data_IF_421070759538
#
_entry.id   IF_421070759538
#
_cell.length_a   1.000
_cell.length_b   1.000
_cell.length_c   1.000
_cell.angle_alpha   90.00
_cell.angle_beta   90.00
_cell.angle_gamma   90.00
#
_symmetry.space_group_name_H-M   'P 1'
#
loop_
_entity.id
_entity.type
_entity.pdbx_description
1 polymer ?
#
# COMPACT_ATOMS: atom_id res chain seq x y z
N UNK A 1 -3.60 29.61 -42.12
CA UNK A 1 -2.17 28.64 -40.97
C UNK A 1 -2.92 27.71 -41.70
N UNK A 2 -1.60 26.87 -42.54
CA UNK A 2 -1.49 25.65 -42.77
C UNK A 2 -1.50 24.92 -41.51
N UNK A 3 -2.85 23.60 -41.01
CA UNK A 3 -2.09 22.94 -39.59
C UNK A 3 -1.20 21.59 -40.67
N UNK A 4 -0.37 21.35 -39.44
CA UNK A 4 0.37 20.03 -40.21
C UNK A 4 -0.64 18.87 -39.87
N UNK A 5 -1.01 17.75 -41.21
CA UNK A 5 -1.89 16.76 -40.33
C UNK A 5 -1.17 15.42 -39.57
N UNK A 6 -2.16 14.96 -38.33
CA UNK A 6 -1.77 14.35 -37.03
C UNK A 6 -1.47 12.87 -38.04
N UNK A 7 -0.32 12.56 -38.15
CA UNK A 7 -0.12 11.12 -38.97
C UNK A 7 0.16 10.24 -38.20
N UNK A 8 0.30 10.52 -36.57
CA UNK A 8 0.40 9.31 -35.06
C UNK A 8 -1.05 9.36 -34.99
N UNK A 9 -1.85 9.64 -35.29
CA UNK A 9 -3.18 9.60 -34.61
C UNK A 9 -3.52 8.72 -35.84
N UNK A 10 -3.58 9.07 -37.22
CA UNK A 10 -3.98 8.10 -38.47
C UNK A 10 -3.35 6.59 -38.66
N UNK A 11 -1.85 6.90 -38.18
CA UNK A 11 -1.41 5.69 -38.22
C UNK A 11 -2.01 4.18 -37.08
N UNK A 12 -2.27 5.15 -36.21
CA UNK A 12 -2.84 4.06 -34.67
C UNK A 12 -4.30 3.86 -35.07
N UNK A 13 -4.82 4.70 -35.50
CA UNK A 13 -6.22 4.61 -36.16
C UNK A 13 -6.61 3.01 -37.27
N UNK A 14 -5.52 3.36 -37.89
CA UNK A 14 -5.46 2.35 -39.11
C UNK A 14 -4.78 0.63 -39.04
N UNK A 15 -4.34 1.15 -37.85
CA UNK A 15 -3.41 -0.26 -37.06
C UNK A 15 -4.85 -0.80 -36.59
N UNK A 16 -5.72 0.09 -35.10
CA UNK A 16 -7.10 -0.47 -35.15
C UNK A 16 -8.05 -0.85 -36.04
N UNK A 17 -8.15 -0.64 -37.31
CA UNK A 17 -8.96 -0.63 -38.03
C UNK A 17 -10.27 0.53 -37.97
N UNK A 18 -10.10 1.53 -37.40
CA UNK A 18 -11.18 2.43 -37.21
C UNK A 18 -11.35 3.70 -37.86
N UNK A 19 -12.67 3.52 -38.43
CA UNK A 19 -13.01 4.70 -39.02
C UNK A 19 -13.79 6.05 -38.17
N UNK A 20 -13.37 7.30 -38.69
CA UNK A 20 -13.96 8.58 -37.75
C UNK A 20 -15.19 8.13 -36.83
N UNK A 21 -16.16 7.80 -37.30
CA UNK A 21 -17.51 7.47 -37.01
C UNK A 21 -17.06 6.21 -35.76
N UNK A 22 -16.71 5.57 -36.11
CA UNK A 22 -16.15 4.36 -35.25
C UNK A 22 -15.36 4.57 -33.65
N UNK A 23 -14.20 5.45 -33.97
CA UNK A 23 -13.77 5.78 -32.87
C UNK A 23 -14.48 7.35 -32.01
N UNK A 24 -15.22 8.32 -32.70
CA UNK A 24 -16.07 8.98 -31.67
C UNK A 24 -17.16 7.92 -31.25
N UNK A 25 -17.67 6.97 -31.35
CA UNK A 25 -18.94 6.29 -31.00
C UNK A 25 -17.67 6.12 -29.37
N UNK A 26 -16.63 4.98 -29.79
CA UNK A 26 -16.07 4.43 -28.86
C UNK A 26 -15.52 5.42 -27.29
N UNK A 27 -15.00 7.05 -28.25
CA UNK A 27 -14.80 8.01 -27.25
C UNK A 27 -15.96 8.07 -26.30
N UNK A 28 -17.02 8.26 -26.98
CA UNK A 28 -17.87 8.51 -25.74
C UNK A 28 -18.42 7.92 -25.09
N UNK A 29 -18.31 6.24 -25.40
CA UNK A 29 -18.38 5.13 -24.12
C UNK A 29 -17.39 5.33 -23.23
N UNK A 30 -16.08 5.56 -24.09
CA UNK A 30 -15.31 5.54 -22.49
C UNK A 30 -15.76 6.77 -21.92
N UNK A 31 -16.11 7.98 -22.14
CA UNK A 31 -16.08 9.02 -21.51
C UNK A 31 -17.71 9.01 -20.55
N UNK A 32 -18.46 7.93 -21.10
CA UNK A 32 -19.67 7.51 -20.43
C UNK A 32 -19.40 6.79 -18.78
N UNK A 33 -18.22 5.75 -19.54
CA UNK A 33 -17.80 5.11 -18.00
C UNK A 33 -16.91 5.94 -17.41
N UNK A 34 -16.37 6.95 -17.51
CA UNK A 34 -16.06 8.02 -16.41
C UNK A 34 -16.86 9.09 -16.14
N UNK A 35 -18.46 8.47 -16.18
CA UNK A 35 -19.32 9.69 -15.84
C UNK A 35 -19.58 11.31 -16.56
N UNK A 36 -18.87 11.40 -17.70
CA UNK A 36 -19.26 12.16 -18.61
C UNK A 36 -19.88 12.34 -19.72
N UNK A 37 -19.89 13.12 -20.10
CA UNK A 37 -20.96 13.41 -21.52
C UNK A 37 -20.28 14.18 -22.64
N UNK A 38 -20.06 13.48 -23.70
CA UNK A 38 -18.98 14.00 -24.49
C UNK A 38 -19.82 14.24 -25.53
N UNK A 39 -20.12 15.17 -26.87
CA UNK A 39 -20.78 15.55 -28.00
C UNK A 39 -19.64 15.34 -28.92
N UNK A 40 -18.56 14.48 -28.79
CA UNK A 40 -17.94 13.97 -29.56
C UNK A 40 -18.55 13.19 -31.26
N UNK A 41 -18.27 13.79 -32.47
CA UNK A 41 -18.80 13.73 -33.16
C UNK A 41 -17.55 12.95 -34.60
N UNK A 42 -17.82 12.06 -35.59
CA UNK A 42 -16.94 12.02 -36.63
C UNK A 42 -16.44 13.25 -37.54
N UNK A 43 -16.62 14.61 -37.06
CA UNK A 43 -16.23 15.58 -37.62
C UNK A 43 -14.81 16.12 -36.70
N UNK A 44 -15.27 15.63 -35.46
CA UNK A 44 -14.56 16.31 -34.18
C UNK A 44 -12.72 15.71 -34.83
N UNK A 45 -13.15 14.33 -35.10
CA UNK A 45 -12.45 13.30 -35.13
C UNK A 45 -11.39 13.38 -36.22
N UNK A 46 -12.30 13.72 -37.20
CA UNK A 46 -11.23 14.49 -38.58
C UNK A 46 -10.50 15.64 -38.88
N UNK A 47 -11.40 16.73 -37.78
CA UNK A 47 -10.46 17.64 -37.63
C UNK A 47 -8.80 17.62 -36.60
N UNK A 48 -9.05 16.71 -35.78
CA UNK A 48 -8.01 16.31 -35.21
C UNK A 48 -6.66 15.31 -36.10
N UNK A 49 -7.16 14.67 -36.97
CA UNK A 49 -6.73 14.13 -37.86
C UNK A 49 -5.73 15.43 -38.87
N UNK A 50 -6.35 15.84 -39.20
CA UNK A 50 -6.18 17.41 -40.00
C UNK A 50 -5.25 18.38 -39.32
N UNK A 51 -4.79 17.80 -37.58
CA UNK A 51 -4.09 18.91 -36.68
C UNK A 51 -4.98 19.48 -35.87
N UNK A 52 -5.77 19.78 -35.84
CA UNK A 52 -6.70 20.73 -34.96
C UNK A 52 -6.17 19.84 -33.35
N UNK A 53 -6.13 20.89 -32.47
CA UNK A 53 -6.41 20.80 -31.34
C UNK A 53 -6.96 19.77 -30.42
N UNK A 54 -7.01 19.49 -29.76
CA UNK A 54 -7.69 18.79 -28.74
C UNK A 54 -7.40 19.03 -27.21
N UNK A 55 -9.03 18.60 -26.50
CA UNK A 55 -9.06 19.18 -24.88
C UNK A 55 -8.32 17.94 -24.91
N UNK A 56 -7.30 18.09 -23.38
CA UNK A 56 -6.48 16.85 -22.57
C UNK A 56 -6.98 15.56 -22.18
N UNK A 57 -8.00 16.06 -21.94
CA UNK A 57 -8.76 14.83 -21.02
C UNK A 57 -9.60 14.34 -22.46
N UNK A 58 -10.10 14.85 -23.29
CA UNK A 58 -10.70 14.36 -24.66
C UNK A 58 -9.73 13.42 -25.17
N UNK A 59 -8.09 14.03 -25.16
CA UNK A 59 -7.17 12.84 -25.69
C UNK A 59 -7.06 11.67 -24.96
N UNK A 60 -7.15 12.10 -23.94
CA UNK A 60 -7.31 10.77 -22.88
C UNK A 60 -8.15 9.75 -22.93
N UNK A 61 -9.10 10.09 -23.30
CA UNK A 61 -10.37 9.12 -24.00
C UNK A 61 -10.21 8.44 -24.96
N UNK A 62 -9.81 9.33 -26.31
CA UNK A 62 -8.94 8.80 -27.68
C UNK A 62 -8.49 7.82 -27.40
N UNK A 63 -6.86 7.74 -26.34
CA UNK A 63 -6.07 7.28 -26.05
C UNK A 63 -6.80 5.92 -25.29
N UNK A 64 -7.43 6.09 -24.78
CA UNK A 64 -8.11 4.62 -23.93
C UNK A 64 -9.04 3.86 -25.00
N UNK A 65 -9.93 4.55 -25.75
CA UNK A 65 -10.93 3.88 -26.42
C UNK A 65 -9.63 3.52 -27.84
N UNK A 66 -8.49 3.49 -27.66
CA UNK A 66 -7.64 2.71 -28.98
C UNK A 66 -6.72 2.11 -28.44
N UNK A 67 -6.64 1.94 -26.78
CA UNK A 67 -6.05 1.15 -25.88
C UNK A 67 -6.79 -0.20 -26.34
N UNK A 68 -8.23 -0.25 -25.98
CA UNK A 68 -9.09 -0.98 -25.70
C UNK A 68 -9.02 -1.81 -26.78
N UNK A 69 -9.13 -1.12 -28.00
CA UNK A 69 -9.17 -1.85 -29.36
C UNK A 69 -8.07 -2.96 -29.53
N UNK A 70 -7.04 -2.03 -29.64
CA UNK A 70 -5.63 -2.28 -29.91
C UNK A 70 -5.02 -3.47 -29.03
N UNK A 71 -5.58 -3.78 -27.72
CA UNK A 71 -5.13 -4.81 -26.19
C UNK A 71 -3.81 -4.07 -26.17
N UNK A 72 -3.33 -3.37 -26.29
CA UNK A 72 -1.85 -2.31 -25.85
C UNK A 72 -2.23 -0.82 -25.80
N UNK A 73 -1.57 -0.54 -24.51
CA UNK A 73 -1.29 0.49 -23.58
C UNK A 73 -0.60 1.73 -24.94
N UNK A 74 -1.67 2.50 -25.16
CA UNK A 74 -1.69 3.65 -26.34
C UNK A 74 -1.92 5.14 -25.04
N UNK A 75 -0.24 6.11 -25.33
CA UNK A 75 -0.79 7.16 -24.70
C UNK A 75 -1.15 8.64 -25.49
N UNK A 76 -1.79 9.78 -25.30
CA UNK A 76 -2.04 10.88 -26.01
C UNK A 76 -0.93 11.01 -26.84
N UNK A 77 0.23 10.81 -26.03
CA UNK A 77 1.93 11.67 -27.09
C UNK A 77 2.05 10.53 -27.97
N UNK A 78 1.30 9.25 -28.18
CA UNK A 78 1.59 8.26 -29.04
C UNK A 78 0.52 8.72 -30.54
N UNK A 79 -0.54 9.43 -29.80
CA UNK A 79 -1.30 9.99 -30.97
C UNK A 79 -0.96 11.05 -31.90
N UNK A 80 0.55 11.63 -30.98
CA UNK A 80 0.69 13.31 -31.62
C UNK A 80 -0.17 14.19 -31.16
N UNK A 81 -0.78 14.23 -29.99
CA UNK A 81 -1.44 15.17 -29.27
C UNK A 81 -0.23 15.79 -28.14
N UNK A 82 0.69 16.96 -28.76
CA UNK A 82 1.70 17.67 -27.66
C UNK A 82 0.89 18.37 -27.12
N UNK A 83 1.09 18.15 -25.80
CA UNK A 83 0.26 18.91 -24.68
C UNK A 83 -0.33 18.11 -23.34
N UNK A 84 -0.41 16.74 -24.00
CA UNK A 84 -0.93 15.40 -23.08
C UNK A 84 0.82 15.11 -22.43
N UNK A 85 1.34 16.05 -22.17
CA UNK A 85 2.60 15.50 -21.23
C UNK A 85 1.81 14.98 -19.82
N UNK A 86 2.17 13.54 -19.09
CA UNK A 86 1.72 13.41 -18.29
C UNK A 86 2.14 14.04 -17.67
N UNK A 87 0.76 14.53 -16.81
CA UNK A 87 0.57 15.63 -15.34
C UNK A 87 1.68 15.53 -14.72
N UNK A 88 2.69 16.62 -14.49
CA UNK A 88 4.30 16.55 -13.94
C UNK A 88 3.73 15.44 -12.92
N UNK A 89 4.45 14.89 -12.20
CA UNK A 89 4.05 13.70 -11.34
C UNK A 89 3.62 14.37 -10.12
N UNK A 90 2.40 13.76 -9.47
CA UNK A 90 2.19 14.74 -8.17
C UNK A 90 2.85 14.95 -7.18
N UNK A 91 3.18 16.10 -6.90
CA UNK A 91 4.52 15.88 -5.61
C UNK A 91 3.48 16.03 -4.57
N UNK A 92 2.35 15.91 -4.50
CA UNK A 92 1.90 15.94 -3.42
C UNK A 92 2.05 15.24 -2.18
N UNK A 93 2.49 15.37 -1.42
CA UNK A 93 2.49 14.66 -0.13
C UNK A 93 4.45 14.02 -0.18
N UNK A 94 5.03 14.39 -1.11
CA UNK A 94 5.82 14.10 -1.16
C UNK A 94 7.06 14.63 -0.13
N UNK A 95 6.76 15.83 0.30
CA UNK A 95 7.61 16.23 1.34
C UNK A 95 7.08 16.25 2.67
N UNK A 96 7.79 16.06 4.07
CA UNK A 96 7.42 16.16 5.21
C UNK A 96 6.33 17.40 5.93
N UNK A 97 5.48 17.53 5.71
CA UNK A 97 4.57 18.90 5.68
C UNK A 97 5.01 19.90 7.01
N UNK A 98 5.32 21.34 6.43
CA UNK A 98 5.82 22.49 7.45
C UNK A 98 4.84 22.47 8.33
N UNK A 99 3.48 22.40 8.20
CA UNK A 99 2.12 23.08 8.85
C UNK A 99 1.54 21.72 8.88
N UNK A 100 0.34 21.91 10.21
CA UNK A 100 -1.06 21.21 9.98
C UNK A 100 -2.03 21.73 8.68
N UNK A 101 -2.07 22.51 8.29
CA UNK A 101 -2.78 22.91 7.57
C UNK A 101 -2.38 22.23 6.13
N UNK A 102 -1.04 22.48 5.82
CA UNK A 102 -0.81 21.51 4.69
C UNK A 102 -0.74 20.01 4.69
N UNK A 103 -0.71 19.96 5.75
CA UNK A 103 -0.49 18.11 5.84
C UNK A 103 -2.11 17.82 5.96
N UNK A 104 -4.07 18.95 6.15
CA UNK A 104 -4.68 18.48 5.83
C UNK A 104 -5.55 18.58 4.03
N UNK A 105 -4.74 19.20 3.72
CA UNK A 105 -4.46 19.74 2.34
C UNK A 105 -4.06 18.84 1.44
N UNK A 106 -2.96 18.30 2.01
CA UNK A 106 -2.10 17.22 1.48
C UNK A 106 -2.90 15.64 1.74
N UNK A 107 -4.04 15.50 2.89
CA UNK A 107 -4.44 13.84 2.66
C UNK A 107 -5.82 14.01 2.05
N UNK A 108 -6.69 15.74 2.12
CA UNK A 108 -7.62 15.62 1.10
C UNK A 108 -7.21 15.42 0.05
N UNK A 109 -6.48 15.99 -0.60
CA UNK A 109 -5.76 15.58 -2.26
C UNK A 109 -5.32 14.17 -2.60
N UNK A 110 -4.51 13.56 -1.36
CA UNK A 110 -4.72 12.02 -1.77
C UNK A 110 -5.70 11.35 -1.83
N UNK A 111 -7.08 11.60 -0.70
CA UNK A 111 -8.37 11.03 -1.16
C UNK A 111 -8.80 10.92 -2.24
N UNK A 112 -8.67 11.93 -2.76
CA UNK A 112 -9.04 12.26 -4.21
C UNK A 112 -8.64 11.55 -5.34
N UNK A 113 -7.57 10.82 -4.96
CA UNK A 113 -7.18 10.44 -6.08
C UNK A 113 -7.31 9.03 -5.89
N UNK A 114 -7.54 8.04 -7.47
CA UNK A 114 -8.24 6.77 -7.00
C UNK A 114 -7.05 5.87 -7.59
N UNK A 115 -6.87 4.62 -6.46
CA UNK A 115 -5.55 3.88 -6.74
C UNK A 115 -5.50 3.43 -8.35
N UNK A 116 -6.78 3.31 -9.14
CA UNK A 116 -6.71 2.65 -10.17
C UNK A 116 -6.29 3.87 -11.63
N UNK A 117 -6.42 4.88 -10.70
CA UNK A 117 -5.92 6.02 -11.97
C UNK A 117 -4.52 6.03 -12.37
N UNK A 118 -3.42 5.52 -11.29
CA UNK A 118 -2.11 5.01 -12.07
C UNK A 118 -1.54 4.12 -11.10
N UNK A 119 -1.55 2.98 -11.27
CA UNK A 119 -0.27 2.04 -10.47
C UNK A 119 0.61 2.36 -11.33
N UNK A 120 1.91 2.65 -10.63
CA UNK A 120 3.08 2.71 -11.45
C UNK A 120 3.58 4.02 -12.11
N UNK A 121 3.59 5.17 -12.26
CA UNK A 121 3.43 6.21 -13.09
C UNK A 121 3.86 7.11 -12.22
N UNK A 122 3.95 7.17 -11.22
CA UNK A 122 4.55 8.01 -9.87
C UNK A 122 5.65 8.13 -9.09
N UNK A 123 6.32 9.09 -9.63
CA UNK A 123 8.10 8.52 -8.77
C UNK A 123 8.08 8.33 -7.75
N UNK A 124 8.69 7.34 -7.52
CA UNK A 124 8.58 6.73 -5.37
C UNK A 124 9.51 7.82 -4.50
N UNK A 125 9.15 8.38 -3.57
CA UNK A 125 9.64 9.37 -3.13
C UNK A 125 11.10 8.88 -2.63
N UNK A 126 12.23 10.18 -2.80
CA UNK A 126 13.89 9.87 -2.31
C UNK A 126 13.83 9.66 -1.49
N UNK A 127 14.83 9.06 -0.85
CA UNK A 127 15.27 8.60 -0.16
C UNK A 127 16.00 9.69 0.95
N UNK A 128 15.98 10.89 0.74
CA UNK A 128 16.73 11.69 1.55
C UNK A 128 15.40 12.46 1.74
N UNK A 129 14.12 12.71 1.49
CA UNK A 129 13.26 13.37 1.95
C UNK A 129 12.34 12.64 2.88
N UNK A 130 12.38 10.99 3.20
CA UNK A 130 11.91 10.19 4.07
C UNK A 130 12.95 9.66 5.17
N UNK A 131 14.53 9.95 4.57
CA UNK A 131 15.25 10.11 6.10
C UNK A 131 15.49 11.71 7.00
N UNK A 132 15.21 12.60 6.06
CA UNK A 132 14.58 14.31 6.65
C UNK A 132 13.11 13.78 7.34
N UNK A 133 12.37 13.44 7.24
CA UNK A 133 11.18 13.62 7.54
C UNK A 133 11.49 12.35 8.83
N UNK A 134 11.87 10.94 9.11
CA UNK A 134 12.09 10.26 10.19
C UNK A 134 12.85 11.15 10.86
N UNK A 135 14.04 11.57 10.71
CA UNK A 135 14.45 12.81 11.62
C UNK A 135 14.22 13.68 12.11
N UNK A 136 12.98 14.59 11.41
CA UNK A 136 12.70 15.91 11.93
C UNK A 136 11.73 15.11 12.66
N UNK A 137 10.43 14.46 12.78
CA UNK A 137 10.13 13.41 13.74
C UNK A 137 10.29 12.83 15.08
N UNK A 138 11.87 12.70 15.00
CA UNK A 138 12.56 12.02 16.21
C UNK A 138 13.20 12.82 16.78
N UNK A 139 13.56 14.53 16.30
CA UNK A 139 14.01 15.70 17.10
C UNK A 139 13.18 16.46 17.59
N UNK A 140 12.09 16.83 17.16
CA UNK A 140 11.02 17.75 17.05
C UNK A 140 9.96 17.55 18.25
N UNK A 141 10.07 18.74 19.00
CA UNK A 141 8.93 18.63 20.26
C UNK A 141 7.27 18.13 19.46
N UNK A 142 6.44 17.30 20.21
CA UNK A 142 5.31 17.53 19.59
C UNK A 142 4.93 19.35 19.23
N UNK A 143 4.13 19.53 18.38
CA UNK A 143 3.54 20.78 18.14
C UNK A 143 2.40 21.34 18.95
N UNK A 144 1.51 19.99 19.61
CA UNK A 144 0.35 20.67 20.30
C UNK A 144 -0.85 20.84 19.36
N UNK A 145 -2.02 19.86 19.82
CA UNK A 145 -3.24 20.22 18.37
C UNK A 145 -3.70 21.57 19.10
N UNK A 146 -4.38 22.33 18.08
CA UNK A 146 -4.63 23.52 17.83
C UNK A 146 -6.23 23.54 18.63
N UNK A 147 -6.30 24.38 19.03
CA UNK A 147 -7.84 24.93 19.57
C UNK A 147 -8.84 26.03 19.19
N UNK A 148 -9.38 26.08 18.33
CA UNK A 148 -10.20 26.86 17.91
C UNK A 148 -11.60 27.02 19.22
N UNK A 149 -11.57 28.13 19.82
CA UNK A 149 -13.12 28.36 20.86
C UNK A 149 -13.60 29.20 19.01
N UNK A 150 -13.69 29.56 18.12
CA UNK A 150 -14.56 30.18 17.24
C UNK A 150 -15.05 29.53 16.48
N UNK A 151 -14.97 28.26 16.24
CA UNK A 151 -15.35 27.21 15.12
C UNK A 151 -17.17 26.56 15.35
N UNK A 152 -17.73 26.67 14.41
CA UNK A 152 -19.27 26.62 14.82
C UNK A 152 -19.16 25.13 14.64
N UNK A 153 -17.94 23.70 14.53
CA UNK A 153 -18.78 22.91 14.63
C UNK A 153 -17.98 22.62 15.61
N UNK A 154 -18.44 21.53 16.70
CA UNK A 154 -17.61 21.31 17.97
C UNK A 154 -17.64 19.41 17.80
N UNK A 155 -16.59 18.75 18.09
CA UNK A 155 -16.38 17.98 18.05
C UNK A 155 -16.00 17.42 19.85
N UNK A 156 -16.68 16.13 19.97
CA UNK A 156 -16.69 15.58 21.32
C UNK A 156 -15.92 14.27 20.96
N UNK A 157 -16.09 13.33 22.09
CA UNK A 157 -15.40 11.84 22.15
C UNK A 157 -16.66 10.77 21.41
N UNK A 158 -17.55 11.52 21.43
CA UNK A 158 -18.56 10.30 20.69
C UNK A 158 -18.09 10.46 18.55
N UNK A 159 -17.53 11.79 18.25
CA UNK A 159 -17.39 11.64 17.55
C UNK A 159 -15.73 10.36 17.29
N UNK A 160 -15.08 10.98 18.05
CA UNK A 160 -13.53 10.32 18.38
C UNK A 160 -14.33 8.64 18.32
N UNK A 161 -14.77 7.85 18.92
CA UNK A 161 -15.37 7.15 19.01
C UNK A 161 -16.14 6.10 17.88
N UNK A 162 -16.84 6.88 17.25
CA UNK A 162 -17.14 6.53 15.25
C UNK A 162 -16.08 6.24 14.77
N UNK A 163 -15.08 7.24 15.23
CA UNK A 163 -14.14 6.86 13.94
C UNK A 163 -13.22 5.52 14.06
N UNK A 164 -12.99 5.56 15.45
CA UNK A 164 -12.37 4.51 15.91
C UNK A 164 -12.99 2.81 15.65
N UNK A 165 -14.35 2.72 15.89
CA UNK A 165 -15.08 1.89 15.97
C UNK A 165 -15.29 2.02 14.01
N UNK A 166 -15.06 2.53 13.39
CA UNK A 166 -15.13 2.15 11.67
C UNK A 166 -13.76 2.36 11.23
N UNK A 167 -12.47 2.51 12.13
CA UNK A 167 -11.20 2.15 12.43
C UNK A 167 -11.13 0.40 12.33
N UNK A 168 -11.90 -0.30 13.13
CA UNK A 168 -11.56 -1.03 13.41
C UNK A 168 -12.49 -2.27 12.52
N UNK A 169 -13.56 -1.97 12.18
CA UNK A 169 -14.46 -2.55 11.34
C UNK A 169 -13.54 -2.30 10.37
N UNK A 170 -12.81 -1.52 9.43
CA UNK A 170 -12.12 -1.16 8.40
C UNK A 170 -10.75 -2.55 8.59
N UNK A 171 -10.61 -2.60 9.40
CA UNK A 171 -9.22 -3.06 9.96
C UNK A 171 -9.52 -4.96 9.70
N UNK A 172 -10.97 -5.41 10.05
CA UNK A 172 -11.03 -6.40 10.05
C UNK A 172 -11.20 -6.91 8.73
N UNK A 173 -12.28 -5.62 7.80
CA UNK A 173 -12.55 -6.33 6.33
C UNK A 173 -11.11 -6.57 6.06
N UNK A 174 -10.05 -5.65 6.01
CA UNK A 174 -8.31 -5.63 5.54
C UNK A 174 -7.80 -6.86 5.89
N UNK A 175 -7.94 -7.33 7.25
CA UNK A 175 -7.67 -8.93 7.60
C UNK A 175 -8.32 -10.15 6.60
N UNK A 176 -9.54 -10.20 6.23
CA UNK A 176 -10.03 -11.21 5.92
C UNK A 176 -9.98 -11.53 4.21
N UNK A 177 -10.40 -10.09 3.75
CA UNK A 177 -10.03 -9.99 2.38
C UNK A 177 -8.98 -9.03 1.23
N UNK A 178 -8.18 -8.71 2.34
CA UNK A 178 -7.44 -7.86 1.64
C UNK A 178 -7.17 -6.12 1.53
N UNK A 179 -6.16 -5.12 1.26
CA UNK A 179 -6.21 -3.75 1.18
C UNK A 179 -7.21 -3.42 -0.03
N UNK A 180 -7.33 -3.98 -0.84
CA UNK A 180 -7.91 -3.82 -2.04
C UNK A 180 -9.19 -3.77 -2.19
N UNK A 181 -10.33 -4.85 -1.37
CA UNK A 181 -11.68 -4.89 -1.41
C UNK A 181 -12.62 -3.61 -0.98
N UNK A 182 -12.14 -2.89 0.65
CA UNK A 182 -12.50 -2.79 1.07
C UNK A 182 -11.77 -0.35 1.01
N UNK A 183 -11.15 -0.50 -0.04
CA UNK A 183 -10.28 0.97 0.02
C UNK A 183 -11.25 1.94 -0.04
N UNK A 184 -12.04 1.72 -0.98
CA UNK A 184 -12.86 2.65 -2.02
C UNK A 184 -13.68 3.72 -0.59
N UNK A 185 -14.78 2.62 -0.01
CA UNK A 185 -15.07 2.75 1.41
C UNK A 185 -14.75 3.54 2.34
N UNK A 186 -13.69 2.95 2.59
CA UNK A 186 -12.75 3.44 3.83
C UNK A 186 -12.22 4.99 3.31
N UNK A 187 -11.72 5.09 2.19
CA UNK A 187 -11.28 6.44 2.12
C UNK A 187 -12.41 7.33 2.15
N UNK A 188 -13.48 7.27 1.30
CA UNK A 188 -14.63 8.19 1.33
C UNK A 188 -15.11 8.49 3.04
N UNK A 189 -15.14 7.40 3.54
CA UNK A 189 -15.09 7.15 5.31
C UNK A 189 -14.13 8.30 5.91
N UNK A 190 -13.06 8.19 5.44
CA UNK A 190 -12.02 9.25 5.85
C UNK A 190 -12.29 10.48 5.53
N UNK A 191 -12.41 10.55 4.34
CA UNK A 191 -12.22 12.09 3.44
C UNK A 191 -13.76 12.55 4.14
N UNK A 192 -15.07 12.35 4.14
CA UNK A 192 -16.21 12.90 4.38
C UNK A 192 -16.61 12.72 6.06
N UNK A 193 -15.99 11.84 6.61
CA UNK A 193 -16.38 12.40 7.96
C UNK A 193 -15.10 12.37 9.00
N UNK A 194 -14.17 11.73 9.00
CA UNK A 194 -13.17 12.34 9.82
C UNK A 194 -12.38 13.25 9.14
N UNK A 195 -11.58 13.25 8.07
CA UNK A 195 -10.82 14.75 8.04
C UNK A 195 -11.14 15.97 8.12
N UNK A 196 -12.48 16.22 8.09
CA UNK A 196 -13.27 17.56 8.27
C UNK A 196 -13.44 17.63 10.06
N UNK A 197 -13.26 16.22 10.64
CA UNK A 197 -13.29 17.35 11.96
C UNK A 197 -12.01 17.62 12.65
N UNK A 198 -10.81 16.74 11.88
CA UNK A 198 -9.95 18.27 12.45
C UNK A 198 -9.62 19.58 12.55
N UNK A 199 -10.19 20.12 11.51
CA UNK A 199 -10.62 21.58 11.28
C UNK A 199 -11.64 21.90 12.15
N UNK A 200 -12.14 21.30 12.81
CA UNK A 200 -13.03 22.10 14.27
C UNK A 200 -12.60 22.15 14.81
N UNK A 201 -13.72 22.47 15.87
CA UNK A 201 -13.51 23.05 17.18
C UNK A 201 -13.73 21.92 18.39
N UNK A 202 -12.05 21.95 19.24
CA UNK A 202 -12.23 20.86 20.66
C UNK A 202 -11.59 21.12 21.52
N UNK A 203 -11.76 20.53 22.28
CA UNK A 203 -10.64 20.58 24.04
C UNK A 203 -9.64 20.24 23.43
N UNK A 204 -8.20 20.35 24.35
CA UNK A 204 -7.01 20.06 24.15
C UNK A 204 -7.37 18.26 24.28
N UNK A 205 -7.67 17.44 25.18
CA UNK A 205 -8.39 16.05 25.44
C UNK A 205 -9.05 15.66 24.24
N UNK A 206 -10.21 16.28 23.84
CA UNK A 206 -10.67 15.83 22.25
C UNK A 206 -9.71 15.96 21.31
N UNK A 207 -8.86 16.78 20.91
CA UNK A 207 -7.99 16.97 20.05
C UNK A 207 -7.00 15.62 20.49
N UNK A 208 -6.17 15.84 20.96
CA UNK A 208 -5.07 14.39 21.04
C UNK A 208 -6.58 13.34 20.75
N UNK A 209 -6.93 13.09 21.56
CA UNK A 209 -7.98 11.61 21.01
C UNK A 209 -8.20 11.71 19.52
N UNK A 210 -8.84 12.75 18.94
CA UNK A 210 -9.16 12.85 17.91
C UNK A 210 -7.84 12.41 16.94
N UNK A 211 -7.21 13.30 16.86
CA UNK A 211 -6.01 13.59 15.99
C UNK A 211 -5.07 11.86 16.15
N UNK A 212 -5.44 11.02 17.01
CA UNK A 212 -5.00 9.80 17.40
C UNK A 212 -5.72 8.57 16.49
N UNK A 213 -6.89 8.81 16.46
CA UNK A 213 -8.23 8.32 15.84
C UNK A 213 -7.99 8.72 14.58
N UNK A 214 -7.66 9.95 13.98
CA UNK A 214 -7.47 10.13 12.56
C UNK A 214 -5.66 9.59 12.24
N UNK A 215 -5.21 9.53 12.93
CA UNK A 215 -3.95 8.92 12.56
C UNK A 215 -3.94 6.91 12.21
N UNK A 216 -4.56 6.75 13.17
CA UNK A 216 -4.67 5.07 13.28
C UNK A 216 -5.60 4.96 12.02
N UNK A 217 -6.85 6.11 11.47
CA UNK A 217 -7.97 5.61 10.07
C UNK A 217 -6.45 5.83 8.93
N UNK A 218 -5.73 6.98 8.82
CA UNK A 218 -4.63 7.07 7.97
C UNK A 218 -4.30 6.14 7.28
N UNK A 219 -3.37 5.41 8.90
CA UNK A 219 -2.02 4.39 8.54
C UNK A 219 -3.06 3.41 7.89
N UNK A 220 -4.41 2.49 8.47
CA UNK A 220 -5.23 1.89 7.36
C UNK A 220 -5.29 2.36 6.35
N UNK A 221 -5.51 3.10 5.98
CA UNK A 221 -5.72 3.57 4.17
C UNK A 221 -4.10 3.89 4.00
N UNK A 222 -3.24 3.91 4.55
CA UNK A 222 -1.51 3.47 3.55
C UNK A 222 -1.36 2.29 3.68
N UNK A 223 -1.89 1.34 4.91
CA UNK A 223 -1.25 -0.20 4.37
C UNK A 223 -2.61 -0.84 3.01
N UNK A 224 -3.47 -0.06 3.53
CA UNK A 224 -4.80 -0.98 2.41
C UNK A 224 -3.85 -0.12 0.44
N UNK A 225 -3.46 0.87 0.79
CA UNK A 225 -2.72 0.75 -0.60
C UNK A 225 -1.21 0.22 -1.21
N UNK A 226 -0.80 -0.08 0.23
CA UNK A 226 0.54 -0.84 0.62
C UNK A 226 0.21 -1.90 -0.09
N UNK A 227 -0.63 -2.66 0.21
CA UNK A 227 -1.74 -4.24 0.18
C UNK A 227 -1.99 -4.30 -1.51
N UNK A 228 -2.49 -3.21 -2.01
CA UNK A 228 -2.95 -3.53 -3.17
C UNK A 228 -1.71 -3.12 -4.67
N UNK A 229 -0.85 -2.87 -3.82
CA UNK A 229 0.46 -2.82 -4.84
C UNK A 229 0.62 -1.16 -5.01
N UNK A 230 -0.09 -0.33 -5.05
CA UNK A 230 0.11 0.98 -4.52
C UNK A 230 1.04 1.95 -3.89
N UNK A 231 2.23 1.71 -4.00
CA UNK A 231 3.41 1.71 -2.96
C UNK A 231 3.88 3.29 -2.84
N UNK A 232 3.10 4.26 -4.02
CA UNK A 232 4.08 5.41 -3.86
C UNK A 232 3.02 6.43 -3.19
N UNK A 233 1.53 5.80 -3.22
CA UNK A 233 0.54 6.71 -2.45
C UNK A 233 0.55 6.23 -1.30
N UNK A 234 0.72 4.92 -0.95
CA UNK A 234 1.15 4.41 0.42
C UNK A 234 2.04 5.26 1.50
N UNK A 235 3.66 5.54 0.84
CA UNK A 235 4.60 6.39 1.05
C UNK A 235 3.90 7.91 1.77
N UNK A 236 3.20 8.21 0.99
CA UNK A 236 2.14 9.77 0.78
C UNK A 236 1.50 9.44 2.29
N UNK A 237 0.31 8.55 2.74
CA UNK A 237 -0.27 8.38 3.19
C UNK A 237 0.39 8.38 4.39
N UNK A 238 1.82 7.25 4.87
CA UNK A 238 2.44 7.76 6.09
C UNK A 238 3.25 8.40 6.28
N UNK A 239 3.96 9.56 5.19
CA UNK A 239 5.28 10.78 5.60
C UNK A 239 3.27 11.68 6.23
N UNK A 240 1.91 11.93 5.47
CA UNK A 240 1.67 12.64 5.87
C UNK A 240 0.33 12.41 7.48
N UNK A 241 0.73 11.09 7.74
CA UNK A 241 0.26 10.25 9.17
C UNK A 241 1.45 10.50 10.26
N UNK A 242 2.59 10.55 9.92
CA UNK A 242 3.81 10.79 10.66
C UNK A 242 4.07 11.81 10.76
N UNK A 243 2.86 12.99 10.01
CA UNK A 243 2.89 14.55 10.54
C UNK A 243 1.56 14.58 11.07
N UNK A 244 0.77 14.07 11.35
CA UNK A 244 -0.28 13.71 12.35
C UNK A 244 0.21 13.57 13.68
N UNK A 245 0.62 12.58 13.67
CA UNK A 245 1.02 12.22 14.96
C UNK A 245 2.12 12.99 15.73
N UNK A 246 3.34 13.79 15.27
CA UNK A 246 4.02 15.04 15.39
C UNK A 246 3.13 16.12 16.16
N UNK A 247 1.75 16.58 15.53
CA UNK A 247 0.82 16.97 16.23
C UNK A 247 0.33 16.88 17.43
N UNK A 248 -0.20 15.46 17.40
CA UNK A 248 -0.71 15.09 18.48
C UNK A 248 0.39 14.87 19.81
N UNK A 249 1.35 14.31 19.20
CA UNK A 249 2.67 13.81 20.24
C UNK A 249 2.28 12.42 20.69
N UNK A 250 1.99 11.87 19.83
CA UNK A 250 1.21 10.52 19.49
C UNK A 250 2.76 9.39 19.14
N UNK A 251 4.35 9.52 20.01
CA UNK A 251 4.65 8.80 19.88
C UNK A 251 5.06 7.29 19.58
N UNK A 252 4.28 6.36 20.12
CA UNK A 252 3.64 5.22 19.71
C UNK A 252 3.18 4.91 18.49
N UNK A 253 2.46 5.25 17.91
CA UNK A 253 1.48 5.21 16.94
C UNK A 253 2.97 6.11 15.81
N UNK A 254 3.59 7.13 15.85
CA UNK A 254 4.78 7.83 15.16
C UNK A 254 5.78 6.28 14.38
N UNK A 255 6.09 5.41 16.00
CA UNK A 255 6.47 4.91 15.46
C UNK A 255 6.10 3.57 15.16
N UNK A 256 5.49 3.50 15.04
CA UNK A 256 4.04 2.29 14.01
C UNK A 256 4.27 2.53 12.23
N UNK A 257 4.50 3.87 12.36
CA UNK A 257 4.25 4.31 10.86
C UNK A 257 5.73 4.50 10.16
N UNK A 258 6.44 4.98 11.09
CA UNK A 258 7.90 4.34 10.95
C UNK A 258 8.24 2.91 10.69
N UNK A 259 7.89 2.00 11.35
CA UNK A 259 7.95 0.79 11.18
C UNK A 259 7.36 -0.10 9.70
N UNK A 260 5.85 0.72 9.84
CA UNK A 260 5.33 0.22 8.29
C UNK A 260 5.77 0.61 7.03
N UNK A 261 6.35 1.57 6.86
CA UNK A 261 7.91 2.43 5.99
C UNK A 261 8.85 1.43 5.78
N UNK A 262 9.51 1.04 6.92
CA UNK A 262 10.18 0.44 7.10
C UNK A 262 10.19 -1.05 6.36
N UNK A 263 9.02 -2.02 6.85
CA UNK A 263 8.24 -3.22 6.26
C UNK A 263 8.28 -2.57 4.71
N UNK A 264 7.40 -1.46 4.23
CA UNK A 264 7.30 -1.41 2.46
C UNK A 264 8.60 -1.08 2.19
N UNK A 265 9.63 -0.54 2.45
CA UNK A 265 11.36 -0.41 2.03
C UNK A 265 11.76 -2.10 1.78
N UNK A 266 11.23 -2.80 2.97
CA UNK A 266 12.42 -3.86 2.86
C UNK A 266 11.64 -5.14 1.69
N UNK A 267 10.04 -4.96 1.81
CA UNK A 267 9.84 -5.46 0.67
C UNK A 267 9.81 -4.81 -0.93
N UNK A 268 10.31 -4.02 -0.84
CA UNK A 268 10.54 -3.08 -1.95
C UNK A 268 12.64 -3.64 -2.39
N UNK A 269 12.94 -3.81 -1.44
CA UNK A 269 14.30 -4.28 -1.80
C UNK A 269 15.19 -3.17 -1.37
N UNK A 270 15.05 -2.06 -0.28
CA UNK A 270 15.48 -0.60 -0.81
C UNK A 270 16.21 -1.05 1.20
N UNK A 271 16.82 -1.97 1.11
CA UNK A 271 17.39 -2.45 2.51
C UNK A 271 18.12 -1.21 3.03
N UNK A 272 18.65 -0.04 2.68
CA UNK A 272 19.74 0.47 3.42
C UNK A 272 18.19 1.69 4.39
N UNK A 273 16.96 1.94 3.60
CA UNK A 273 16.04 2.74 3.90
C UNK A 273 15.37 1.90 5.00
N UNK A 274 15.29 0.66 4.91
CA UNK A 274 14.48 -0.22 5.91
C UNK A 274 15.15 -0.07 7.04
N UNK A 275 16.24 -0.63 7.48
CA UNK A 275 17.45 -0.29 8.79
C UNK A 275 16.98 0.96 8.75
N UNK A 276 17.01 2.21 8.57
CA UNK A 276 17.14 2.93 8.97
C UNK A 276 15.80 3.67 9.90
N UNK A 277 14.60 3.01 8.97
CA UNK A 277 13.35 3.08 9.29
C UNK A 277 13.21 2.66 10.56
N UNK A 278 13.43 0.97 10.21
CA UNK A 278 13.39 0.24 11.88
C UNK A 278 14.05 1.00 12.82
N UNK A 279 15.46 1.09 12.96
CA UNK A 279 16.06 2.04 13.88
C UNK A 279 15.36 3.58 14.31
N UNK A 280 15.41 3.74 13.41
CA UNK A 280 14.19 5.48 13.80
C UNK A 280 12.87 4.88 14.35
N UNK A 281 12.61 4.14 14.36
CA UNK A 281 11.12 3.47 15.11
C UNK A 281 11.16 2.52 16.47
N UNK A 282 11.90 1.82 16.84
CA UNK A 282 12.52 1.56 17.76
C UNK A 282 12.79 2.37 18.88
N UNK A 283 14.00 3.71 18.67
CA UNK A 283 14.02 4.47 19.14
C UNK A 283 13.08 5.75 19.54
N UNK A 284 12.30 5.97 18.67
CA UNK A 284 11.51 7.08 18.39
C UNK A 284 10.04 6.23 19.84
N UNK A 285 9.73 5.25 19.97
CA UNK A 285 9.43 4.48 20.69
C UNK A 285 9.58 4.31 21.93
N UNK A 286 10.77 4.04 22.29
CA UNK A 286 11.11 4.21 23.62
C UNK A 286 10.69 5.11 24.97
N UNK A 287 10.85 4.36 25.61
CA UNK A 287 9.33 5.14 26.98
C UNK A 287 8.08 6.13 27.00
N UNK A 288 7.60 5.59 25.58
CA UNK A 288 6.74 5.92 25.40
C UNK A 288 5.36 4.93 24.69
N UNK A 289 6.25 3.62 24.36
CA UNK A 289 5.04 2.67 23.41
C UNK A 289 5.15 1.44 24.88
N UNK A 290 3.98 0.87 24.67
CA UNK A 290 3.88 -0.54 25.46
C UNK A 290 4.73 -1.14 25.08
N UNK A 291 4.83 -2.30 26.05
CA UNK A 291 6.20 -3.40 25.91
C UNK A 291 5.43 -4.36 24.44
N UNK A 292 4.36 -4.73 24.41
CA UNK A 292 4.16 -5.32 22.77
C UNK A 292 4.48 -4.20 21.88
N UNK A 293 4.06 -3.32 21.73
CA UNK A 293 4.40 -2.10 20.52
C UNK A 293 6.08 -2.29 20.46
N UNK A 294 6.45 -1.94 21.49
CA UNK A 294 8.08 -2.15 21.54
C UNK A 294 8.46 -3.48 21.07
N UNK A 295 8.04 -4.76 21.04
CA UNK A 295 7.84 -5.83 20.40
C UNK A 295 7.89 -5.81 19.19
N UNK A 296 6.51 -5.44 18.49
CA UNK A 296 6.67 -5.23 16.63
C UNK A 296 7.73 -4.31 16.57
N UNK A 297 7.89 -3.50 16.77
CA UNK A 297 9.27 -2.74 16.17
C UNK A 297 10.29 -3.14 16.39
N UNK A 298 10.61 -3.80 17.12
CA UNK A 298 12.25 -4.62 17.12
C UNK A 298 12.00 -5.85 16.49
N UNK A 299 10.97 -6.43 15.87
CA UNK A 299 10.97 -7.57 15.23
C UNK A 299 10.95 -7.70 14.03
N UNK A 300 10.42 -6.06 13.38
CA UNK A 300 10.82 -5.47 12.18
C UNK A 300 11.90 -5.04 11.87
N UNK A 301 13.08 -4.62 13.12
CA UNK A 301 14.56 -3.77 12.98
C UNK A 301 14.74 -5.69 12.67
N UNK A 302 14.73 -7.02 13.29
CA UNK A 302 15.17 -7.76 13.29
C UNK A 302 15.30 -8.43 11.70
N UNK A 303 13.85 -7.62 11.24
CA UNK A 303 13.61 -8.56 10.07
C UNK A 303 14.31 -7.37 8.60
N UNK A 304 14.44 -6.18 8.94
CA UNK A 304 15.17 -4.91 8.23
C UNK A 304 16.90 -5.72 8.40
N UNK A 305 17.26 -5.66 9.80
CA UNK A 305 18.17 -5.97 9.62
C UNK A 305 18.77 -7.56 9.10
N UNK A 306 18.01 -8.80 8.85
CA UNK A 306 17.93 -9.88 8.43
C UNK A 306 18.39 -10.19 7.00
N UNK A 307 17.61 -8.87 6.10
CA UNK A 307 17.57 -8.40 4.89
C UNK A 307 19.02 -8.06 4.77
N UNK A 308 19.33 -7.48 5.14
CA UNK A 308 20.86 -6.86 5.23
C UNK A 308 21.92 -7.42 5.50
N UNK A 309 21.72 -9.05 6.02
CA UNK A 309 22.51 -9.73 6.67
C UNK A 309 23.39 -9.52 7.59
N UNK A 310 22.96 -8.81 8.63
CA UNK A 310 23.37 -8.20 9.61
C UNK A 310 23.01 -9.03 10.95
N UNK A 311 23.61 -10.29 10.98
CA UNK A 311 23.33 -11.67 11.57
C UNK A 311 23.39 -11.27 12.93
N UNK A 312 24.55 -10.53 13.70
CA UNK A 312 24.30 -10.39 14.72
C UNK A 312 23.21 -9.31 15.13
N UNK A 313 23.18 -7.96 14.65
CA UNK A 313 22.36 -7.16 14.34
C UNK A 313 20.63 -7.77 14.40
N UNK A 314 20.10 -8.66 13.60
CA UNK A 314 19.60 -9.50 13.54
C UNK A 314 18.73 -10.23 14.79
N UNK A 315 19.93 -10.79 15.57
CA UNK A 315 20.05 -11.43 16.65
C UNK A 315 19.47 -11.17 17.63
N UNK A 316 20.02 -9.72 18.13
CA UNK A 316 19.97 -8.95 19.25
C UNK A 316 18.50 -8.63 19.14
N UNK A 317 18.09 -7.71 17.93
CA UNK A 317 16.76 -7.47 17.69
C UNK A 317 15.67 -8.30 18.07
N UNK A 318 15.69 -9.39 17.43
CA UNK A 318 15.05 -10.69 17.87
C UNK A 318 14.69 -10.95 19.02
N UNK A 319 15.72 -11.50 20.07
CA UNK A 319 16.13 -11.27 21.40
C UNK A 319 15.53 -10.61 22.16
N UNK A 320 15.32 -8.85 21.72
CA UNK A 320 14.53 -7.51 22.30
C UNK A 320 12.96 -7.77 21.85
N UNK A 321 12.55 -8.16 21.03
CA UNK A 321 11.32 -8.51 20.56
C UNK A 321 10.42 -9.16 21.53
N UNK A 322 11.52 -10.41 21.61
CA UNK A 322 10.85 -11.88 22.46
C UNK A 322 10.99 -11.07 24.11
N UNK A 323 11.63 -10.49 24.73
CA UNK A 323 11.61 -10.12 25.68
C UNK A 323 10.88 -8.36 26.24
N UNK A 324 10.58 -8.14 24.96
CA UNK A 324 9.44 -6.97 24.90
C UNK A 324 8.12 -7.77 24.97
N UNK A 325 8.10 -8.94 24.11
CA UNK A 325 6.79 -9.50 23.99
C UNK A 325 6.40 -10.18 25.56
N UNK A 326 7.17 -10.88 25.97
CA UNK A 326 7.10 -12.13 27.68
C UNK A 326 6.60 -10.74 28.51
N UNK A 327 6.98 -9.45 27.99
CA UNK A 327 6.66 -8.25 29.55
C UNK A 327 5.37 -8.03 29.24
N UNK A 328 4.61 -8.10 28.30
CA UNK A 328 3.41 -7.84 27.36
C UNK A 328 2.25 -8.19 28.85
N UNK A 329 1.47 -7.28 29.12
CA UNK A 329 0.31 -7.86 29.68
C UNK A 329 -0.98 -7.38 29.22
N UNK A 330 -0.54 -6.28 27.81
CA UNK A 330 -2.28 -6.06 26.98
C UNK A 330 -2.54 -4.95 28.22
N UNK A 331 -2.71 -4.51 29.00
CA UNK A 331 -3.58 -3.14 30.00
C UNK A 331 -3.55 -2.20 29.31
N UNK A 332 -2.39 -1.93 28.50
CA UNK A 332 -2.15 -0.50 28.15
C UNK A 332 -1.86 -0.45 26.69
N UNK A 333 -2.30 -1.55 26.01
CA UNK A 333 -1.86 -2.02 24.63
C UNK A 333 -2.96 -0.98 23.77
N UNK A 334 -3.30 -0.25 22.71
CA UNK A 334 -4.10 -0.05 21.86
C UNK A 334 -4.86 -0.84 21.25
N UNK A 335 -6.03 -1.04 21.10
CA UNK A 335 -7.02 -1.78 19.86
C UNK A 335 -6.42 -2.18 18.85
N UNK A 336 -5.43 -1.24 17.63
CA UNK A 336 -4.54 -1.61 16.62
C UNK A 336 -3.68 -2.44 16.94
N UNK A 337 -2.98 -2.39 18.08
CA UNK A 337 -2.64 -3.72 18.21
C UNK A 337 -2.49 -5.28 18.83
N UNK A 338 -3.34 -5.13 18.82
CA UNK A 338 -4.37 -6.50 19.30
C UNK A 338 -4.16 -7.69 18.38
N UNK A 339 -3.50 -7.52 17.02
CA UNK A 339 -3.38 -8.83 15.74
C UNK A 339 -1.84 -9.08 16.62
N UNK A 340 -1.03 -8.17 17.30
CA UNK A 340 0.41 -8.49 17.58
C UNK A 340 0.91 -9.42 18.92
N UNK A 341 0.00 -10.89 18.35
CA UNK A 341 -0.09 -12.27 19.17
C UNK A 341 1.45 -12.83 18.62
N UNK A 342 1.52 -13.99 19.83
CA UNK A 342 2.39 -15.17 19.70
C UNK A 342 2.79 -15.39 17.70
N UNK A 343 1.38 -15.44 17.38
CA UNK A 343 1.86 -16.33 15.78
C UNK A 343 2.30 -14.83 14.99
N UNK A 344 2.05 -13.61 15.54
CA UNK A 344 2.69 -12.47 14.54
C UNK A 344 4.28 -12.58 15.25
N UNK A 345 4.54 -12.75 16.00
CA UNK A 345 5.79 -12.56 16.27
C UNK A 345 6.80 -14.00 15.37
N UNK A 346 6.41 -14.44 16.05
CA UNK A 346 6.67 -15.95 15.36
C UNK A 346 7.19 -15.76 13.76
N UNK A 347 5.96 -15.40 13.26
CA UNK A 347 5.78 -15.30 11.68
C UNK A 347 6.63 -13.74 11.21
N UNK A 348 7.02 -13.27 11.93
CA UNK A 348 8.33 -12.32 11.76
C UNK A 348 9.52 -12.78 11.65
N UNK A 349 9.84 -13.71 13.01
CA UNK A 349 11.11 -14.58 13.12
C UNK A 349 11.33 -15.70 11.98
N UNK A 350 10.29 -16.26 11.33
CA UNK A 350 10.22 -16.76 10.70
C UNK A 350 11.07 -16.30 9.49
N UNK A 351 10.65 -14.93 8.56
CA UNK A 351 11.22 -14.01 7.50
C UNK A 351 12.92 -13.87 8.01
N UNK A 352 12.87 -13.65 9.29
CA UNK A 352 13.90 -13.26 9.74
C UNK A 352 15.12 -14.37 9.28
N UNK A 353 14.97 -15.93 10.01
CA UNK A 353 15.63 -17.35 9.61
C UNK A 353 15.79 -17.44 7.84
N UNK A 354 15.03 -17.37 7.02
CA UNK A 354 14.60 -17.27 5.91
C UNK A 354 15.59 -16.11 5.09
N UNK A 355 15.62 -15.41 5.90
CA UNK A 355 16.52 -14.31 4.75
C UNK A 355 17.73 -14.60 5.02
N UNK A 356 18.22 -14.66 6.89
CA UNK A 356 19.55 -15.11 7.06
C UNK A 356 19.81 -16.72 6.20
N UNK A 357 19.40 -17.01 5.14
CA UNK A 357 19.22 -18.81 4.91
C UNK A 357 19.63 -19.52 5.69
N UNK A 358 18.86 -19.86 6.95
CA UNK A 358 19.26 -20.32 7.63
C UNK A 358 17.68 -21.55 7.64
N UNK A 359 17.63 -22.38 6.89
CA UNK A 359 16.77 -23.07 6.20
C UNK A 359 16.05 -23.81 7.16
N UNK A 360 16.64 -24.67 8.04
CA UNK A 360 16.54 -25.66 9.47
C UNK A 360 15.09 -24.60 10.62
N UNK A 361 15.78 -23.37 10.58
CA UNK A 361 15.17 -22.83 11.81
C UNK A 361 13.87 -21.70 10.82
N UNK A 362 14.12 -21.59 9.67
CA UNK A 362 13.26 -21.01 9.11
C UNK A 362 11.96 -21.83 8.88
N UNK A 363 12.19 -22.90 8.56
CA UNK A 363 10.85 -24.06 8.49
C UNK A 363 10.44 -24.10 9.99
N UNK A 364 11.03 -24.56 11.08
CA UNK A 364 10.70 -24.51 12.29
C UNK A 364 9.81 -23.34 12.72
N UNK A 365 9.97 -22.39 12.52
CA UNK A 365 9.37 -21.42 12.88
C UNK A 365 8.02 -21.16 12.12
N UNK A 366 8.19 -21.34 10.70
CA UNK A 366 7.25 -20.69 9.80
C UNK A 366 6.46 -22.08 10.71
N UNK A 367 6.73 -23.66 9.87
CA UNK A 367 5.40 -24.26 11.22
C UNK A 367 4.75 -24.03 11.91
N UNK A 368 5.19 -23.52 13.02
CA UNK A 368 4.97 -22.81 14.33
C UNK A 368 3.63 -21.66 14.06
N UNK A 369 4.44 -20.61 13.06
CA UNK A 369 3.25 -19.61 12.65
C UNK A 369 2.01 -19.70 12.26
N UNK A 370 2.04 -21.05 11.47
CA UNK A 370 0.72 -21.95 10.67
C UNK A 370 0.10 -22.17 11.38
N UNK A 371 0.31 -23.26 12.54
CA UNK A 371 -0.16 -23.71 13.59
C UNK A 371 -0.52 -22.83 14.52
N UNK A 372 -0.18 -21.61 14.61
CA UNK A 372 -0.60 -20.43 15.91
C UNK A 372 -1.80 -19.58 15.34
N UNK A 373 -1.94 -19.76 13.55
CA UNK A 373 -2.70 -18.78 12.75
C UNK A 373 -3.91 -18.89 13.12
N UNK A 374 -4.74 -18.34 13.38
CA UNK A 374 -6.27 -18.45 13.22
C UNK A 374 -6.74 -18.80 12.16
N UNK A 375 -7.39 -20.20 11.68
CA UNK A 375 -8.03 -20.20 9.78
C UNK A 375 -8.56 -18.96 9.56
N UNK A 376 -9.40 -18.30 10.48
CA UNK A 376 -10.30 -17.20 9.59
C UNK A 376 -9.67 -16.06 9.67
N UNK A 377 -8.30 -16.07 9.80
CA UNK A 377 -7.07 -14.89 8.83
C UNK A 377 -6.82 -15.82 7.96
N UNK A 378 -7.41 -15.68 6.74
CA UNK A 378 -7.15 -16.54 5.60
C UNK A 378 -6.21 -16.21 4.98
N UNK A 379 -6.26 -14.84 4.85
CA UNK A 379 -4.83 -13.61 3.92
C UNK A 379 -3.42 -13.78 4.99
N UNK A 380 -3.52 -14.24 6.36
CA UNK A 380 -2.13 -14.35 7.17
C UNK A 380 -2.01 -15.36 7.35
N UNK A 381 -2.82 -16.37 7.44
CA UNK A 381 -2.45 -17.81 6.74
C UNK A 381 -1.79 -18.41 5.14
N UNK A 382 -2.23 -17.39 3.97
CA UNK A 382 -1.70 -17.38 2.84
C UNK A 382 -0.02 -17.19 2.39
N UNK A 383 0.19 -15.59 3.68
CA UNK A 383 1.11 -15.15 4.12
C UNK A 383 2.37 -16.51 4.75
N UNK A 384 1.86 -17.04 5.50
CA UNK A 384 2.51 -17.83 6.87
C UNK A 384 3.06 -19.19 5.76
N UNK A 385 1.83 -19.56 4.95
CA UNK A 385 2.70 -20.85 3.74
C UNK A 385 3.30 -20.50 2.95
N UNK A 386 3.63 -19.35 1.85
CA UNK A 386 4.14 -18.65 1.59
C UNK A 386 5.72 -18.90 2.23
N UNK A 387 5.67 -18.15 2.82
CA UNK A 387 7.10 -18.13 3.75
C UNK A 387 7.91 -19.54 3.91
N UNK A 388 6.87 -20.56 4.71
CA UNK A 388 7.37 -21.91 5.02
C UNK A 388 7.40 -22.56 3.15
N UNK A 389 7.03 -22.45 2.22
CA UNK A 389 7.10 -22.97 1.14
C UNK A 389 8.32 -22.52 0.86
N UNK A 390 9.09 -21.29 0.91
CA UNK A 390 10.46 -20.87 0.59
C UNK A 390 11.19 -21.53 1.49
N UNK A 391 10.85 -21.42 2.74
CA UNK A 391 11.61 -21.93 3.92
C UNK A 391 11.71 -23.36 3.66
N UNK A 392 10.80 -24.22 3.09
CA UNK A 392 11.05 -25.89 2.57
C UNK A 392 12.35 -25.63 1.42
N UNK A 393 11.77 -24.70 0.59
CA UNK A 393 12.60 -24.90 -0.74
C UNK A 393 13.93 -24.10 0.01
N UNK A 394 14.22 -23.58 0.82
CA UNK A 394 15.61 -23.12 0.77
C UNK A 394 16.12 -24.35 1.59
N UNK A 395 15.44 -25.51 2.23
CA UNK A 395 15.95 -26.05 3.53
C UNK A 395 15.81 -27.83 2.52
N UNK A 396 15.88 -27.65 0.65
CA UNK A 396 16.58 -28.40 -0.30
C UNK A 396 14.97 -29.32 0.05
N UNK A 397 13.84 -28.74 -0.12
CA UNK A 397 12.67 -30.43 0.16
C UNK A 397 11.30 -29.32 -0.67
N UNK A 398 11.54 -29.86 -2.17
CA UNK A 398 11.10 -29.42 -3.47
C UNK A 398 9.93 -29.70 -3.10
N UNK A 399 9.19 -30.81 -2.61
CA UNK A 399 7.73 -31.71 -2.51
C UNK A 399 7.26 -31.18 -1.52
N UNK A 400 7.58 -30.57 -0.70
CA UNK A 400 6.79 -30.05 0.50
C UNK A 400 7.09 -28.76 0.00
N UNK A 401 7.73 -28.21 -0.21
CA UNK A 401 7.61 -26.97 -0.82
C UNK A 401 6.34 -26.42 -1.61
N UNK A 402 6.50 -26.96 -2.77
CA UNK A 402 5.52 -26.89 -3.79
C UNK A 402 4.04 -27.10 -3.37
N UNK A 403 4.17 -28.08 -2.14
CA UNK A 403 2.62 -28.56 -2.09
C UNK A 403 2.12 -27.77 -0.47
N UNK A 404 2.90 -27.12 0.18
CA UNK A 404 2.87 -25.94 1.02
C UNK A 404 2.15 -24.37 0.27
N UNK A 405 2.88 -24.43 -0.94
CA UNK A 405 2.49 -23.40 -2.14
C UNK A 405 1.18 -23.52 -2.51
N UNK A 406 1.31 -24.55 -3.13
CA UNK A 406 -0.64 -25.03 -3.62
C UNK A 406 -1.47 -24.82 -2.44
N UNK A 407 -1.14 -24.99 -1.00
CA UNK A 407 -1.92 -25.01 -0.20
C UNK A 407 -2.29 -23.33 -0.06
N UNK A 408 -1.00 -22.51 -0.11
CA UNK A 408 -1.10 -21.12 -0.01
C UNK A 408 -2.32 -20.65 -1.17
N UNK A 409 -1.93 -20.90 -2.26
CA UNK A 409 -2.83 -20.75 -3.47
C UNK A 409 -4.40 -20.66 -3.15
N UNK A 410 -4.92 -21.79 -2.93
CA UNK A 410 -6.17 -22.45 -2.73
C UNK A 410 -6.29 -21.70 -1.52
N UNK A 411 -5.69 -21.15 -0.29
CA UNK A 411 -6.30 -20.37 0.34
C UNK A 411 -6.36 -18.49 -0.11
N UNK A 412 -5.78 -18.35 -0.88
CA UNK A 412 -5.53 -17.25 -1.25
C UNK A 412 -6.42 -16.94 -2.59
N UNK A 413 -6.80 -18.07 -2.73
CA UNK A 413 -7.94 -17.59 -4.50
C UNK A 413 -8.42 -16.19 -4.38
N UNK A 414 -9.29 -15.85 -3.20
CA UNK A 414 -10.20 -14.85 -3.23
C UNK A 414 -9.34 -13.29 -2.60
N UNK A 415 -8.42 -13.30 -2.31
CA UNK A 415 -7.71 -12.20 -2.05
C UNK A 415 -7.35 -11.25 -2.89
N UNK A 416 -7.58 -10.28 -3.20
CA UNK A 416 -6.92 -8.89 -4.02
C UNK A 416 -6.00 -8.07 -3.06
N UNK A 417 -5.15 -9.34 -3.20
CA UNK A 417 -3.18 -8.81 -2.55
C UNK A 417 -2.69 -8.63 -3.27
N UNK A 418 -1.83 -7.45 -3.85
CA UNK A 418 -0.60 -7.58 -5.15
C UNK A 418 0.17 -7.89 -3.84
N UNK A 419 0.22 -8.12 -2.79
CA UNK A 419 1.28 -8.29 -1.83
C UNK A 419 1.70 -10.33 -1.98
N UNK A 420 0.41 -10.57 -1.85
CA UNK A 420 0.09 -12.26 -1.80
C UNK A 420 0.77 -12.76 -3.39
N UNK A 421 0.24 -12.10 -4.27
CA UNK A 421 0.53 -12.44 -5.43
C UNK A 421 1.99 -12.25 -5.90
N UNK A 422 2.71 -11.20 -5.48
CA UNK A 422 4.12 -11.05 -5.61
C UNK A 422 4.75 -12.35 -4.96
N UNK A 423 4.46 -12.91 -3.83
CA UNK A 423 4.65 -13.97 -2.85
C UNK A 423 5.03 -15.35 -3.62
N UNK A 424 3.84 -15.54 -4.64
CA UNK A 424 3.54 -16.31 -5.24
C UNK A 424 4.68 -16.16 -6.48
N UNK A 425 4.43 -15.51 -7.40
CA UNK A 425 5.32 -15.30 -8.69
C UNK A 425 6.88 -14.95 -7.83
N UNK A 426 6.92 -14.71 -6.80
CA UNK A 426 8.76 -15.48 -6.41
C UNK A 426 9.20 -16.22 -6.14
N UNK A 427 8.07 -17.43 -5.51
CA UNK A 427 8.14 -18.90 -5.27
C UNK A 427 8.14 -19.36 -7.00
N UNK A 428 7.57 -19.17 -7.78
CA UNK A 428 7.25 -19.57 -8.95
C UNK A 428 8.55 -19.14 -10.11
N UNK A 429 9.59 -18.05 -9.54
CA UNK A 429 10.63 -17.48 -10.07
C UNK A 429 12.34 -18.81 -9.47
N UNK A 430 11.67 -18.75 -8.05
CA UNK A 430 12.88 -19.91 -7.53
C UNK A 430 12.50 -21.25 -7.63
N UNK A 431 11.59 -21.48 -8.12
CA UNK A 431 11.64 -22.92 -8.65
C UNK A 431 11.11 -23.54 -9.90
N UNK A 432 11.50 -22.30 -10.90
CA UNK A 432 11.30 -22.07 -12.33
C UNK A 432 12.62 -23.47 -12.58
N UNK A 433 13.67 -23.42 -12.20
CA UNK A 433 14.69 -24.33 -12.38
C UNK A 433 14.73 -25.89 -12.69
N UNK A 434 12.89 -26.03 -12.04
CA UNK A 434 12.46 -27.40 -11.89
C UNK A 434 11.25 -27.17 -12.28
N UNK A 435 10.79 -26.71 -13.52
CA UNK A 435 9.83 -26.52 -14.11
C UNK A 435 9.10 -27.49 -15.12
N UNK A 436 10.04 -28.55 -15.15
CA UNK A 436 10.00 -29.87 -16.15
C UNK A 436 9.12 -30.99 -15.08
N UNK A 437 9.33 -30.87 -13.77
CA UNK A 437 8.91 -31.46 -12.65
C UNK A 437 7.02 -31.54 -12.82
N UNK A 438 5.94 -32.98 -12.82
CA UNK A 438 4.84 -32.35 -12.56
C UNK A 438 4.13 -32.07 -11.54
N UNK A 439 4.89 -31.87 -10.73
CA UNK A 439 4.87 -31.68 -9.48
C UNK A 439 4.73 -29.94 -9.81
N UNK A 440 5.58 -29.19 -10.17
CA UNK A 440 5.80 -27.77 -10.24
C UNK A 440 4.79 -27.20 -11.80
N UNK A 441 4.67 -28.15 -12.52
CA UNK A 441 3.60 -27.83 -13.58
C UNK A 441 1.87 -27.76 -13.41
N UNK A 442 2.18 -28.98 -12.36
CA UNK A 442 0.56 -28.65 -11.64
C UNK A 442 0.46 -27.32 -10.77
N UNK A 443 1.44 -27.13 -10.05
CA UNK A 443 0.82 -25.58 -9.22
C UNK A 443 1.20 -24.39 -9.91
N UNK A 444 2.06 -24.47 -11.20
CA UNK A 444 1.74 -23.59 -11.91
C UNK A 444 1.01 -23.17 -12.78
N UNK A 445 0.07 -24.75 -13.21
CA UNK A 445 -1.50 -24.56 -13.58
C UNK A 445 -2.43 -23.67 -12.63
N UNK A 446 -2.21 -24.88 -11.32
CA UNK A 446 -2.97 -23.64 -10.38
C UNK A 446 -2.83 -22.08 -9.93
N UNK A 447 -1.73 -21.59 -10.24
CA UNK A 447 -1.55 -20.35 -9.64
C UNK A 447 -2.40 -19.62 -11.40
N UNK A 448 -1.93 -19.83 -12.24
CA UNK A 448 -2.86 -19.53 -13.66
C UNK A 448 -4.36 -19.14 -13.27
N UNK A 449 -4.91 -20.54 -13.29
CA UNK A 449 -6.42 -20.72 -13.12
C UNK A 449 -7.01 -19.55 -11.77
N UNK A 450 -6.20 -19.64 -11.35
CA UNK A 450 -6.35 -18.67 -9.59
C UNK A 450 -6.83 -16.96 -9.69
N UNK A 451 -5.33 -16.80 -10.74
CA UNK A 451 -5.00 -15.21 -11.78
C UNK A 451 -6.13 -15.10 -12.53
N UNK A 452 -6.63 -15.92 -13.21
CA UNK A 452 -7.76 -16.25 -14.39
C UNK A 452 -9.33 -15.62 -13.56
N UNK A 453 -9.54 -16.22 -12.57
CA UNK A 453 -10.48 -16.14 -11.86
C UNK A 453 -10.97 -14.42 -11.00
N UNK A 454 -9.40 -14.18 -10.55
CA UNK A 454 -9.45 -13.31 -10.56
C UNK A 454 -9.78 -12.03 -11.12
N UNK A 455 -9.11 -11.80 -12.58
CA UNK A 455 -9.42 -11.09 -13.76
C UNK A 455 -11.06 -11.02 -13.81
N UNK A 456 -11.69 -11.93 -13.78
CA UNK A 456 -13.29 -11.91 -13.91
C UNK A 456 -13.88 -11.70 -13.15
N UNK A 457 -13.40 -11.53 -12.03
CA UNK A 457 -14.26 -10.73 -10.88
C UNK A 457 -14.11 -8.96 -10.53
#
# INVERSE_FOLDING_TARGET
>A
MNREPNHQLAAVMAEAGSSNKGLAKRVREVAERHGERLGTAHVAVQRWRDGAGIQRQTAAFVAEALSDKLRRRITPKDLGFPGAAPAPASTVGMPYAGSLAETLSTLESLTHQRPEDRPGDEPPLPDSDVHSAALAWLVSRPDGVPTDASATRRVGMRDVAAIRTAAGFFMQLDFQFGGGHAHKAFRHYFREDALPLLGAGYSAKVGEALFAAASEMSQLLAWSAYDSGNHTLADRYMMSTLRLTQVSGDRMMGARILTNMSHQANYLGRVPRAVMLARASVEGGKGSSTPRAMALFSAHEARALSTSQDHRGAARAMNDAEKFFERADGAEDPEWLAYMDEAELIGEFCHCFRDLKQGAEAVRFAERAVALTDPKYARTLGFCRMVLAQSQLLNGDLDAAVTTASLAVEAGDALQSARFQRYVGDFQREVSVHGTLPIVQQFNGQVRDAMERLDDE
#
